data_IF_274726120498
#
_entry.id   IF_274726120498
#
_cell.length_a   1.000
_cell.length_b   1.000
_cell.length_c   1.000
_cell.angle_alpha   90.00
_cell.angle_beta   90.00
_cell.angle_gamma   90.00
#
_symmetry.space_group_name_H-M   'P 1'
#
loop_
_entity.id
_entity.type
_entity.pdbx_description
1 polymer ?
#
# COMPACT_ATOMS: atom_id res chain seq x y z
N UNK A 1 -1.67 26.25 -0.79
CA UNK A 1 -1.26 24.88 0.39
C UNK A 1 -0.65 25.32 1.30
N UNK A 2 -1.12 24.61 2.74
CA UNK A 2 0.32 24.84 3.77
C UNK A 2 0.85 23.93 4.20
N UNK A 3 2.37 23.45 3.93
CA UNK A 3 2.64 22.51 4.44
C UNK A 3 2.89 21.67 5.46
N UNK A 4 2.06 20.69 6.11
CA UNK A 4 2.05 19.59 7.00
C UNK A 4 3.45 19.84 7.93
N UNK A 5 3.45 19.98 9.24
CA UNK A 5 5.03 19.80 10.08
C UNK A 5 4.53 18.05 9.93
N UNK A 6 5.99 17.90 10.71
CA UNK A 6 6.45 16.06 11.09
C UNK A 6 5.20 15.61 11.70
N UNK A 7 4.95 16.57 12.97
CA UNK A 7 3.99 15.96 14.06
C UNK A 7 2.46 16.16 13.08
N UNK A 8 2.38 17.18 12.67
CA UNK A 8 0.89 16.95 12.16
C UNK A 8 0.52 15.57 11.46
N UNK A 9 1.71 15.67 10.27
CA UNK A 9 1.73 14.39 9.50
C UNK A 9 1.64 12.56 10.47
N UNK A 10 1.97 12.87 11.88
CA UNK A 10 2.63 11.48 12.40
C UNK A 10 1.06 11.55 13.45
N UNK A 11 0.60 12.44 13.61
CA UNK A 11 -0.87 12.78 14.46
C UNK A 11 -1.68 12.14 13.00
N UNK A 12 -1.93 12.26 12.02
CA UNK A 12 -2.43 11.28 11.08
C UNK A 12 -2.69 9.96 10.84
N UNK A 13 -1.22 9.44 11.44
CA UNK A 13 -1.15 8.40 10.91
C UNK A 13 -1.10 7.45 12.44
N UNK A 14 -0.84 8.17 13.34
CA UNK A 14 -0.94 7.22 14.72
C UNK A 14 -2.10 6.16 14.83
N UNK A 15 -1.40 5.13 15.86
CA UNK A 15 -2.22 3.83 15.39
C UNK A 15 -2.63 3.37 14.58
N UNK A 16 -2.38 3.59 13.23
CA UNK A 16 -2.81 2.90 11.79
C UNK A 16 -1.46 2.32 11.51
N UNK A 17 -1.64 0.85 10.59
CA UNK A 17 -1.02 0.16 9.53
C UNK A 17 -1.24 1.20 8.54
N UNK A 18 -0.07 1.28 7.90
CA UNK A 18 0.20 2.13 6.44
C UNK A 18 0.85 0.52 5.14
N UNK A 19 0.26 0.19 4.77
CA UNK A 19 0.82 -0.99 2.97
C UNK A 19 0.76 -0.49 2.39
N UNK A 20 2.22 -1.00 1.79
CA UNK A 20 2.55 -0.34 0.53
C UNK A 20 2.80 -1.26 -0.87
N UNK A 21 2.32 -1.39 -1.81
CA UNK A 21 2.09 -2.30 -2.68
C UNK A 21 2.55 -2.18 -3.70
N UNK A 22 3.84 -1.98 -4.45
CA UNK A 22 4.40 -1.63 -5.84
C UNK A 22 5.84 -1.86 -6.13
N UNK A 23 6.27 -1.00 -7.26
CA UNK A 23 7.94 -1.41 -7.88
C UNK A 23 8.29 0.10 -6.99
N UNK A 24 9.69 0.54 -7.40
CA UNK A 24 10.38 1.14 -7.00
C UNK A 24 9.81 2.74 -6.61
N UNK A 25 8.67 2.99 -7.61
CA UNK A 25 8.26 4.36 -6.86
C UNK A 25 7.27 4.22 -5.91
N UNK A 26 6.85 3.11 -6.10
CA UNK A 26 6.16 3.33 -3.88
C UNK A 26 6.87 3.05 -3.41
N UNK A 27 7.93 1.94 -3.35
CA UNK A 27 9.48 2.10 -2.32
C UNK A 27 9.91 3.59 -2.02
N UNK A 28 9.57 4.24 -2.93
CA UNK A 28 9.88 5.79 -3.19
C UNK A 28 9.24 6.79 -2.22
N UNK A 29 8.10 6.30 -2.02
CA UNK A 29 7.60 7.20 -1.81
C UNK A 29 7.09 6.57 -0.47
N UNK A 30 7.25 5.56 0.12
CA UNK A 30 7.38 4.56 0.90
C UNK A 30 8.22 5.59 2.18
N UNK A 31 9.17 5.19 1.29
CA UNK A 31 10.89 6.15 2.10
C UNK A 31 10.64 7.72 2.77
N UNK A 32 9.91 8.29 1.42
CA UNK A 32 9.68 9.68 1.63
C UNK A 32 8.92 9.97 3.16
N UNK A 33 7.85 8.96 3.16
CA UNK A 33 6.85 9.08 4.39
C UNK A 33 7.67 8.78 5.77
N UNK A 34 8.93 7.89 5.64
CA UNK A 34 8.92 7.44 6.35
C UNK A 34 10.11 8.33 6.88
N UNK A 35 10.72 8.65 6.38
CA UNK A 35 11.97 10.11 6.46
C UNK A 35 10.71 10.53 7.34
N UNK A 36 9.55 11.59 6.64
CA UNK A 36 8.53 12.82 6.66
C UNK A 36 8.41 13.11 7.97
N UNK A 37 8.15 11.54 8.72
CA UNK A 37 7.48 10.59 10.27
C UNK A 37 8.35 10.93 11.15
N UNK A 38 10.02 10.88 10.88
CA UNK A 38 11.26 10.59 11.68
C UNK A 38 11.13 9.47 11.91
N UNK A 39 11.27 8.51 10.35
CA UNK A 39 11.68 7.16 10.73
C UNK A 39 13.60 6.93 9.99
N UNK A 40 13.19 5.76 9.33
CA UNK A 40 14.47 5.79 8.40
C UNK A 40 14.03 5.05 7.49
N UNK A 41 14.90 5.73 5.92
CA UNK A 41 14.75 5.03 4.72
C UNK A 41 14.85 3.41 4.74
N UNK A 42 13.97 2.87 3.82
CA UNK A 42 15.27 1.32 3.78
C UNK A 42 15.22 0.85 2.50
N UNK A 43 16.35 0.46 2.24
CA UNK A 43 17.20 -0.08 0.74
C UNK A 43 16.59 -1.69 0.71
N UNK A 44 15.59 -2.06 0.85
CA UNK A 44 15.45 -3.30 1.02
C UNK A 44 15.87 -4.47 -0.89
N UNK A 45 16.42 -5.21 -1.01
CA UNK A 45 16.49 -5.93 -2.19
C UNK A 45 14.83 -6.85 -2.23
N UNK A 46 14.68 -7.41 -3.09
CA UNK A 46 13.24 -7.74 -4.22
C UNK A 46 12.73 -8.82 -3.06
N UNK A 47 12.96 -9.85 -2.09
CA UNK A 47 12.77 -10.80 -1.76
C UNK A 47 11.88 -11.19 -0.43
N UNK A 48 12.09 -10.19 0.57
CA UNK A 48 11.69 -10.55 1.94
C UNK A 48 9.90 -9.45 1.94
N UNK A 49 8.76 -10.30 2.62
CA UNK A 49 7.72 -9.30 2.71
C UNK A 49 7.71 -8.92 4.46
N UNK A 50 7.47 -7.59 4.53
CA UNK A 50 6.79 -6.64 5.67
C UNK A 50 8.25 -6.19 6.17
N UNK A 51 8.58 -4.95 6.23
CA UNK A 51 9.44 -3.95 6.73
C UNK A 51 8.64 -3.48 7.65
N UNK A 52 8.32 -4.18 8.55
CA UNK A 52 7.32 -2.79 10.05
C UNK A 52 8.00 -2.12 10.17
N UNK A 53 8.23 -1.10 9.87
CA UNK A 53 9.16 -0.11 10.89
C UNK A 53 7.95 0.57 11.94
N UNK A 54 8.61 1.02 13.35
CA UNK A 54 7.87 1.44 14.13
C UNK A 54 8.13 2.64 13.86
N UNK A 55 7.87 4.24 13.62
CA UNK A 55 8.55 5.32 13.62
C UNK A 55 8.18 6.52 14.83
N UNK A 56 8.47 7.15 15.12
CA UNK A 56 9.03 7.86 16.58
C UNK A 56 7.79 8.60 17.22
N UNK A 57 7.26 7.80 18.41
CA UNK A 57 6.64 7.77 19.08
C UNK A 57 5.96 5.88 19.52
N UNK A 58 6.49 5.03 18.47
CA UNK A 58 6.10 3.60 18.84
C UNK A 58 4.52 3.66 18.13
N UNK A 59 3.64 4.26 17.77
CA UNK A 59 2.38 3.93 17.16
C UNK A 59 2.16 3.95 15.38
N UNK A 60 2.76 3.81 14.77
CA UNK A 60 2.80 3.94 13.42
C UNK A 60 3.51 2.65 12.85
N UNK A 61 2.46 1.62 11.73
CA UNK A 61 3.12 0.62 11.30
C UNK A 61 3.17 0.69 10.08
N UNK A 62 4.50 0.84 9.46
CA UNK A 62 4.47 0.98 7.93
C UNK A 62 5.18 -0.26 7.26
N UNK A 63 4.54 -0.70 6.19
CA UNK A 63 4.64 -2.22 5.64
C UNK A 63 5.09 -1.78 4.27
N UNK A 64 5.60 -2.36 3.17
CA UNK A 64 6.17 -2.41 1.96
C UNK A 64 5.90 -4.20 1.40
N UNK A 65 5.27 -4.19 0.04
CA UNK A 65 5.78 -5.34 -0.27
C UNK A 65 5.93 -4.98 -1.88
N UNK A 66 7.43 -5.69 -2.59
CA UNK A 66 7.70 -5.57 -3.81
C UNK A 66 6.61 -5.82 -4.88
N UNK A 67 6.00 -5.52 -5.48
CA UNK A 67 4.86 -5.98 -6.49
C UNK A 67 5.35 -5.37 -7.77
N UNK A 68 5.65 -5.99 -8.92
CA UNK A 68 5.92 -5.77 -10.26
C UNK A 68 4.77 -5.49 -11.51
N UNK A 69 3.97 -6.41 -10.72
CA UNK A 69 2.50 -6.34 -11.59
C UNK A 69 1.46 -6.35 -11.16
N UNK A 70 0.05 -5.70 -11.96
CA UNK A 70 -1.01 -5.89 -11.31
C UNK A 70 -1.31 -6.63 -10.72
N UNK A 71 -1.28 -8.06 -11.80
CA UNK A 71 -1.78 -9.67 -11.31
C UNK A 71 -0.83 -10.02 -9.90
N UNK A 72 0.38 -9.66 -9.67
CA UNK A 72 1.06 -9.93 -8.51
C UNK A 72 0.20 -9.56 -7.27
N UNK A 73 0.27 -7.79 -7.43
CA UNK A 73 -0.42 -7.03 -6.44
C UNK A 73 -2.32 -7.88 -6.39
N UNK A 74 -2.49 -8.27 -6.89
CA UNK A 74 -4.10 -8.67 -7.28
C UNK A 74 -3.94 -10.28 -6.49
N UNK A 75 -3.42 -11.24 -6.89
CA UNK A 75 -2.84 -12.49 -5.90
C UNK A 75 -2.48 -12.21 -4.40
N UNK A 76 -2.01 -11.21 -4.77
CA UNK A 76 -1.52 -11.19 -2.68
C UNK A 76 -2.51 -10.92 -1.94
N UNK A 77 -3.62 -9.49 -2.37
CA UNK A 77 -4.54 -9.14 -1.44
C UNK A 77 -6.07 -10.06 -1.86
N UNK A 78 -6.16 -10.91 -2.73
CA UNK A 78 -6.91 -12.26 -2.28
C UNK A 78 -6.45 -13.21 -1.91
N UNK A 79 -5.20 -12.87 -1.01
CA UNK A 79 -4.82 -13.88 -0.07
C UNK A 79 -4.86 -13.41 1.11
N UNK A 80 -5.27 -12.07 1.29
CA UNK A 80 -4.84 -11.29 2.80
C UNK A 80 -6.53 -11.60 3.31
N UNK A 81 -6.76 -12.18 4.76
CA UNK A 81 -7.77 -12.56 5.20
C UNK A 81 -8.18 -10.93 6.14
N UNK A 82 -9.19 -10.77 6.43
CA UNK A 82 -10.01 -9.46 7.32
C UNK A 82 -8.88 -8.81 8.28
N UNK A 83 -8.24 -9.77 8.72
CA UNK A 83 -7.43 -9.18 9.70
C UNK A 83 -5.38 -8.25 8.57
N UNK A 84 -5.76 -8.90 7.61
CA UNK A 84 -4.76 -8.55 7.02
C UNK A 84 -5.07 -6.98 6.54
N UNK A 85 -6.03 -6.44 6.07
CA UNK A 85 -6.33 -5.68 5.80
C UNK A 85 -5.30 -4.33 6.47
N UNK A 86 -4.96 -3.66 5.81
CA UNK A 86 -4.39 -2.00 6.71
C UNK A 86 -5.56 -1.20 6.31
N UNK A 87 -4.86 0.07 7.28
CA UNK A 87 -6.18 0.88 7.67
C UNK A 87 -6.00 1.91 6.20
N UNK A 88 -4.41 2.15 5.77
CA UNK A 88 -4.40 3.00 4.55
C UNK A 88 -3.66 1.89 3.66
N UNK A 89 -3.58 1.73 2.65
CA UNK A 89 -3.46 0.96 1.09
C UNK A 89 -3.05 1.72 0.49
N UNK A 90 -1.66 1.70 -0.28
CA UNK A 90 -1.02 2.39 -1.60
C UNK A 90 -0.62 1.45 -2.07
N UNK A 91 -1.30 1.40 -3.32
CA UNK A 91 -0.68 0.63 -4.32
C UNK A 91 -0.31 1.30 -5.77
N UNK A 92 0.62 0.93 -6.48
CA UNK A 92 1.68 0.68 -7.74
C UNK A 92 2.02 0.10 -8.65
N UNK A 93 1.45 -0.38 -9.64
CA UNK A 93 1.48 -1.60 -10.78
C UNK A 93 2.20 -0.95 -11.80
N UNK A 94 2.53 0.40 -12.28
CA UNK A 94 2.62 0.69 -13.20
C UNK A 94 4.04 0.82 -14.30
N UNK A 95 5.06 0.57 -14.00
CA UNK A 95 6.42 0.56 -14.43
C UNK A 95 6.86 -0.47 -15.35
N UNK A 96 7.07 -1.22 -14.91
CA UNK A 96 8.15 -2.23 -15.51
C UNK A 96 7.35 -3.45 -16.62
N UNK A 97 6.01 -3.69 -16.25
CA UNK A 97 5.46 -4.34 -17.09
C UNK A 97 5.06 -3.37 -18.88
N UNK A 98 4.59 -2.14 -18.55
CA UNK A 98 4.15 -1.63 -19.41
C UNK A 98 5.71 -1.51 -20.69
N UNK A 99 6.36 -0.64 -19.96
CA UNK A 99 7.46 -0.98 -20.72
C UNK A 99 8.39 -2.10 -21.04
N UNK A 100 8.39 -3.03 -20.27
CA UNK A 100 9.78 -4.42 -20.95
C UNK A 100 7.87 -5.35 -22.30
N UNK A 101 6.76 -4.79 -21.48
CA UNK A 101 6.09 -5.76 -22.87
C UNK A 101 5.53 -4.99 -23.48
N UNK A 102 5.61 -3.58 -23.84
CA UNK A 102 5.06 -3.22 -24.67
C UNK A 102 3.29 -3.24 -25.64
N UNK A 103 3.03 -4.05 -24.45
CA UNK A 103 1.84 -4.51 -24.55
C UNK A 103 0.30 -3.80 -23.91
N UNK A 104 0.28 -2.47 -24.05
CA UNK A 104 -0.68 -1.64 -23.44
C UNK A 104 -2.24 -2.00 -23.12
N UNK A 105 -2.46 -2.99 -23.76
CA UNK A 105 -3.65 -3.54 -23.70
C UNK A 105 -4.03 -4.28 -22.46
N UNK A 106 -2.88 -5.48 -22.72
CA UNK A 106 -2.45 -6.21 -21.53
C UNK A 106 -2.47 -6.00 -19.92
N UNK A 107 -2.00 -4.73 -20.14
CA UNK A 107 -1.45 -3.71 -18.99
C UNK A 107 -2.68 -3.35 -18.31
N UNK A 108 -3.44 -2.35 -19.23
CA UNK A 108 -4.92 -2.12 -18.92
C UNK A 108 -5.99 -2.68 -18.35
N UNK A 109 -6.40 -4.34 -18.89
CA UNK A 109 -7.00 -5.13 -18.35
C UNK A 109 -6.34 -5.41 -17.21
N UNK A 110 -5.03 -5.94 -17.07
CA UNK A 110 -4.85 -6.22 -15.65
C UNK A 110 -4.83 -5.08 -14.10
N UNK A 111 -4.78 -3.82 -15.01
CA UNK A 111 -5.07 -3.14 -14.32
C UNK A 111 -6.99 -3.02 -13.58
N UNK A 112 -7.40 -2.96 -14.78
CA UNK A 112 -9.00 -3.20 -14.70
C UNK A 112 -9.28 -4.31 -13.70
N UNK A 113 -8.56 -5.40 -13.67
CA UNK A 113 -9.17 -6.81 -12.71
C UNK A 113 -8.83 -5.91 -11.23
N UNK A 114 -7.09 -5.29 -11.34
CA UNK A 114 -7.49 -5.02 -9.97
C UNK A 114 -8.05 -3.83 -9.21
N UNK A 115 -8.75 -2.95 -9.90
CA UNK A 115 -9.57 -2.47 -9.66
C UNK A 115 -10.76 -2.67 -9.06
N UNK A 116 -11.02 -3.88 -9.77
CA UNK A 116 -12.11 -4.32 -9.52
C UNK A 116 -12.24 -5.26 -8.16
N UNK A 117 -11.18 -5.71 -7.93
CA UNK A 117 -10.30 -6.34 -6.59
C UNK A 117 -10.58 -5.54 -5.58
N UNK A 118 -9.85 -4.72 -5.74
CA UNK A 118 -9.88 -3.21 -4.70
C UNK A 118 -11.66 -2.87 -4.30
N UNK A 119 -12.55 -2.88 -5.04
CA UNK A 119 -14.00 -1.98 -4.84
C UNK A 119 -14.20 -2.62 -4.69
N UNK A 120 -14.35 -4.15 -4.56
CA UNK A 120 -14.52 -5.19 -4.26
C UNK A 120 -14.85 -5.66 -2.82
N UNK A 121 -13.56 -5.63 -2.14
CA UNK A 121 -12.84 -5.50 -0.96
C UNK A 121 -13.83 -3.91 -0.11
N UNK A 122 -13.70 -3.05 -0.53
CA UNK A 122 -14.36 -2.06 0.08
C UNK A 122 -15.76 -2.20 0.35
N UNK A 123 -16.27 -1.90 -0.87
CA UNK A 123 -17.66 -2.97 -0.30
C UNK A 123 -18.37 -3.65 0.40
N UNK A 124 -17.37 -4.91 0.74
CA UNK A 124 -17.58 -5.93 1.67
C UNK A 124 -17.35 -5.06 2.78
N UNK A 125 -16.44 -4.33 3.39
CA UNK A 125 -15.89 -3.65 4.57
C UNK A 125 -16.92 -2.91 5.28
N UNK A 126 -17.84 -2.10 3.72
CA UNK A 126 -18.63 -0.84 4.29
C UNK A 126 -20.03 -1.81 4.70
N UNK A 127 -20.28 -2.48 3.94
CA UNK A 127 -21.57 -4.13 4.42
C UNK A 127 -21.24 -4.55 5.39
N UNK A 128 -20.01 -4.58 6.34
CA UNK A 128 -19.61 -5.30 7.42
C UNK A 128 -19.75 -4.29 8.70
N UNK A 129 -19.28 -2.96 8.09
CA UNK A 129 -19.76 -1.76 9.16
C UNK A 129 -21.14 -1.60 9.02
N UNK A 130 -22.13 -1.71 8.29
CA UNK A 130 -23.55 -1.42 8.65
C UNK A 130 -23.73 -2.71 9.37
N UNK A 131 -23.67 -3.81 9.53
CA UNK A 131 -24.13 -5.17 10.29
C UNK A 131 -24.20 -4.57 11.51
N UNK A 132 -22.71 -4.39 11.98
CA UNK A 132 -22.49 -4.14 13.75
C UNK A 132 -22.65 -2.85 13.95
N UNK A 133 -23.70 -2.28 13.41
CA UNK A 133 -24.50 -1.07 13.81
C UNK A 133 -25.99 -1.31 13.79
N UNK A 134 -26.60 -2.55 13.72
CA UNK A 134 -27.79 -3.37 14.35
C UNK A 134 -27.87 -4.08 15.50
#
# INVERSE_FOLDING_TARGET
MRRRTPAEMAAAFTNRRLVFLGDSHVLYMHNWLAIALGGRPHNASAETPALSQKVAGGHIQMEMYRRQTASDVSALLHSWNKQQWPDVLVVGALEWPVMLTRNITRHLSEMRTLLTTLREQVRRDACLDMQLLH
#
